data_IF_244079356071
#
_entry.id   IF_244079356071
#
_cell.length_a   1.000
_cell.length_b   1.000
_cell.length_c   1.000
_cell.angle_alpha   90.00
_cell.angle_beta   90.00
_cell.angle_gamma   90.00
#
_symmetry.space_group_name_H-M   'P 1'
#
loop_
_entity.id
_entity.type
_entity.pdbx_description
1 polymer ?
#
# COMPACT_ATOMS: atom_id res chain seq x y z
N UNK A 1 7.90 -7.13 -7.73
CA UNK A 1 7.23 -5.97 -7.54
C UNK A 1 6.17 -5.81 -8.23
N UNK A 2 5.22 -5.87 -7.21
CA UNK A 2 3.61 -5.87 -7.25
C UNK A 2 3.17 -4.39 -6.42
N UNK A 3 2.71 -3.75 -7.31
CA UNK A 3 2.32 -2.30 -7.59
C UNK A 3 0.46 -2.43 -7.27
N UNK A 4 0.24 -1.55 -5.54
CA UNK A 4 -0.98 -1.17 -5.23
C UNK A 4 -1.47 0.01 -5.57
N UNK A 5 -2.38 0.00 -6.12
CA UNK A 5 -2.76 1.61 -6.48
C UNK A 5 -4.26 1.81 -4.79
N UNK A 6 -4.64 2.83 -4.55
CA UNK A 6 -6.03 2.67 -4.01
C UNK A 6 -6.10 4.23 -3.97
N UNK A 7 -7.70 3.83 -3.66
CA UNK A 7 -8.29 5.15 -3.44
C UNK A 7 -8.13 6.58 -2.63
N UNK A 8 -7.70 5.79 -1.55
CA UNK A 8 -7.33 7.00 -0.52
C UNK A 8 -6.22 6.79 0.50
N UNK A 9 -5.40 7.51 0.86
CA UNK A 9 -4.50 7.81 2.00
C UNK A 9 -4.21 6.38 2.93
N UNK A 10 -5.74 6.91 3.60
CA UNK A 10 -5.83 6.18 4.85
C UNK A 10 -5.66 4.46 4.54
N UNK A 11 -6.64 3.92 3.39
CA UNK A 11 -6.21 2.45 2.95
C UNK A 11 -4.56 2.54 2.51
N UNK A 12 -4.08 3.53 2.02
CA UNK A 12 -2.36 3.39 1.61
C UNK A 12 -1.84 3.02 3.35
N UNK A 13 -2.18 3.52 3.74
CA UNK A 13 -1.21 3.24 5.81
C UNK A 13 -2.25 2.01 6.01
N UNK A 14 -2.86 1.47 6.07
CA UNK A 14 -3.31 0.07 6.63
C UNK A 14 -2.55 -0.76 5.95
N UNK A 15 -3.35 -1.03 4.77
CA UNK A 15 -2.26 -2.14 3.59
C UNK A 15 -1.04 -1.84 3.76
N UNK A 16 -0.14 -1.23 3.94
CA UNK A 16 1.17 -0.92 4.35
C UNK A 16 1.88 -0.99 5.57
N UNK A 17 0.75 -1.28 6.72
CA UNK A 17 1.15 -2.24 8.14
C UNK A 17 1.29 -3.51 7.83
N UNK A 18 0.37 -4.38 6.65
CA UNK A 18 0.47 -5.80 6.16
C UNK A 18 0.95 -6.21 5.42
N UNK A 19 1.38 -5.19 4.47
CA UNK A 19 1.98 -6.00 3.17
C UNK A 19 3.55 -6.08 3.54
N UNK A 20 4.28 -5.37 4.21
CA UNK A 20 5.68 -5.65 4.57
C UNK A 20 6.34 -5.13 3.26
N UNK A 21 7.78 -5.11 3.42
CA UNK A 21 8.87 -4.40 2.48
C UNK A 21 8.46 -4.48 1.14
N UNK A 22 7.89 -5.78 0.69
CA UNK A 22 8.20 -6.11 -0.93
C UNK A 22 6.83 -5.52 -1.99
N UNK A 23 6.09 -4.37 -0.96
CA UNK A 23 5.08 -3.58 -1.90
C UNK A 23 5.24 -2.09 -1.68
N UNK A 24 5.14 -1.30 -3.26
CA UNK A 24 5.29 -0.16 -2.90
C UNK A 24 3.94 0.11 -2.97
N UNK A 25 3.25 0.96 -2.16
CA UNK A 25 1.82 1.07 -2.26
C UNK A 25 1.74 2.93 -2.56
N UNK A 26 1.09 3.44 -3.50
CA UNK A 26 0.84 4.66 -3.96
C UNK A 26 -0.40 5.22 -3.79
N UNK A 27 -0.44 6.32 -3.30
CA UNK A 27 -1.60 6.90 -2.85
C UNK A 27 -1.96 7.97 -3.29
#
# INVERSE_FOLDING_TARGET
>A
MQLVIVESPAKAKTINKYLGSDFHVLA
#
